data_IF_607618446297
#
_entry.id   IF_607618446297
#
_cell.length_a   1.000
_cell.length_b   1.000
_cell.length_c   1.000
_cell.angle_alpha   90.00
_cell.angle_beta   90.00
_cell.angle_gamma   90.00
#
_symmetry.space_group_name_H-M   'P 1'
#
loop_
_entity.id
_entity.type
_entity.pdbx_description
1 polymer ?
#
# COMPACT_ATOMS: atom_id res chain seq x y z
N UNK A 1 -15.53 17.63 13.41
CA UNK A 1 -16.38 16.09 14.18
C UNK A 1 -15.50 14.89 13.10
N UNK A 2 -14.88 14.10 13.51
CA UNK A 2 -14.34 12.89 13.34
C UNK A 2 -15.35 12.38 11.79
N UNK A 3 -14.66 11.86 10.49
CA UNK A 3 -15.27 11.53 9.49
C UNK A 3 -14.42 10.49 9.08
N UNK A 4 -15.46 9.51 8.69
CA UNK A 4 -14.95 8.18 8.36
C UNK A 4 -14.87 7.81 6.51
N UNK A 5 -13.70 7.63 5.85
CA UNK A 5 -13.68 7.34 4.59
C UNK A 5 -13.70 5.78 4.35
N UNK A 6 -14.44 4.84 3.97
CA UNK A 6 -14.73 3.53 3.53
C UNK A 6 -14.32 3.20 2.13
N UNK A 7 -13.30 2.53 1.82
CA UNK A 7 -12.61 1.92 0.49
C UNK A 7 -13.60 0.70 0.38
N UNK A 8 -13.85 0.16 -0.51
CA UNK A 8 -14.42 -1.18 -0.77
C UNK A 8 -13.79 -1.47 -2.34
N UNK A 9 -13.18 -2.61 -2.23
CA UNK A 9 -12.54 -2.79 -3.48
C UNK A 9 -13.19 -4.41 -4.18
N UNK A 10 -14.25 -4.51 -2.99
CA UNK A 10 -14.78 -5.68 -3.69
C UNK A 10 -15.67 -5.37 -4.74
N UNK A 11 -16.25 -4.59 -5.00
CA UNK A 11 -17.20 -3.38 -5.49
C UNK A 11 -16.58 -2.37 -6.63
N UNK A 12 -15.48 -2.72 -6.45
CA UNK A 12 -15.17 -2.04 -7.98
C UNK A 12 -13.31 -1.12 -7.38
N UNK A 13 -13.29 -0.75 -8.88
CA UNK A 13 -12.00 -0.04 -8.53
C UNK A 13 -11.70 1.71 -8.64
N UNK A 14 -12.65 2.46 -9.07
CA UNK A 14 -12.95 3.34 -9.52
C UNK A 14 -12.61 4.50 -9.14
N UNK A 15 -11.70 5.52 -9.72
CA UNK A 15 -11.21 6.86 -9.00
C UNK A 15 -9.68 6.01 -8.38
N UNK A 16 -9.67 4.83 -8.49
CA UNK A 16 -7.64 4.34 -7.74
C UNK A 16 -6.83 4.16 -9.09
N UNK A 17 -5.56 5.05 -8.87
CA UNK A 17 -4.63 4.70 -10.05
C UNK A 17 -3.63 3.61 -9.41
N UNK A 18 -3.09 2.96 -10.11
CA UNK A 18 -1.62 2.12 -9.34
C UNK A 18 -0.52 2.96 -9.74
N UNK A 19 0.28 2.35 -9.07
CA UNK A 19 2.06 2.85 -9.38
C UNK A 19 2.94 2.00 -8.75
N UNK A 20 4.12 2.29 -9.01
CA UNK A 20 5.37 1.38 -8.83
C UNK A 20 6.27 2.49 -8.54
N UNK A 21 7.21 2.01 -7.32
CA UNK A 21 8.20 2.92 -7.22
C UNK A 21 9.52 2.27 -6.43
N UNK A 22 10.31 3.12 -5.94
CA UNK A 22 11.48 2.62 -5.42
C UNK A 22 12.70 2.03 -6.03
N UNK A 23 12.58 2.36 -7.44
CA UNK A 23 13.28 1.38 -8.13
C UNK A 23 14.92 2.22 -9.07
N UNK A 24 15.33 2.13 -9.37
CA UNK A 24 16.00 2.48 -10.46
C UNK A 24 16.09 2.02 -11.83
N UNK A 25 17.01 2.82 -12.87
CA UNK A 25 16.72 2.69 -14.22
C UNK A 25 17.99 1.22 -14.44
N UNK A 26 18.64 0.36 -13.84
CA UNK A 26 19.57 -0.86 -13.58
C UNK A 26 18.30 -1.90 -13.11
N UNK A 27 17.47 -1.68 -12.36
CA UNK A 27 16.23 -2.35 -11.53
C UNK A 27 15.39 -2.18 -11.35
N UNK A 28 14.96 -1.64 -12.77
CA UNK A 28 13.81 -1.36 -13.05
C UNK A 28 12.80 -2.82 -12.73
N UNK A 29 11.18 -2.68 -12.17
CA UNK A 29 10.32 -3.60 -11.77
C UNK A 29 10.00 -4.46 -12.81
N UNK A 30 9.90 -6.23 -12.63
CA UNK A 30 9.39 -6.60 -13.88
C UNK A 30 8.61 -7.40 -13.30
N UNK A 31 7.68 -7.98 -14.25
CA UNK A 31 6.66 -8.91 -14.19
C UNK A 31 5.15 -7.86 -13.58
N UNK A 32 5.15 -6.60 -13.46
CA UNK A 32 4.14 -5.68 -12.78
C UNK A 32 2.67 -5.53 -13.41
N UNK A 33 1.72 -5.70 -12.52
CA UNK A 33 0.36 -5.86 -12.93
C UNK A 33 -0.49 -5.46 -12.25
N UNK A 34 -1.63 -4.97 -12.62
CA UNK A 34 -2.52 -4.28 -11.48
C UNK A 34 -4.36 -4.78 -12.52
N UNK A 35 -5.32 -5.08 -11.40
CA UNK A 35 -6.50 -4.84 -11.80
C UNK A 35 -7.43 -5.60 -11.24
N UNK A 36 -9.09 -5.03 -11.11
CA UNK A 36 -10.10 -5.66 -10.89
C UNK A 36 -10.31 -7.04 -10.95
N UNK A 37 -9.96 -8.20 -10.11
CA UNK A 37 -9.94 -9.58 -10.39
C UNK A 37 -10.39 -10.23 -9.38
N UNK A 38 -10.65 -11.75 -9.80
CA UNK A 38 -11.65 -12.59 -9.33
C UNK A 38 -10.74 -12.98 -7.94
N UNK A 39 -10.80 -13.13 -6.68
CA UNK A 39 -10.21 -13.73 -5.65
C UNK A 39 -9.77 -15.44 -5.85
N UNK A 40 -8.71 -15.89 -5.39
CA UNK A 40 -8.44 -17.34 -5.61
C UNK A 40 -9.49 -17.96 -4.74
N UNK A 41 -9.68 -19.03 -4.69
CA UNK A 41 -10.39 -19.96 -3.82
C UNK A 41 -8.82 -20.59 -2.49
N UNK A 42 -10.10 -20.20 -1.10
CA UNK A 42 -11.21 -20.64 -0.65
C UNK A 42 -11.94 -19.12 -0.60
N UNK A 43 -11.66 -17.80 -0.97
CA UNK A 43 -11.62 -16.29 -1.02
C UNK A 43 -12.85 -16.52 -2.27
N UNK A 44 -13.76 -15.72 -1.86
CA UNK A 44 -14.60 -15.66 -3.17
C UNK A 44 -15.01 -13.68 -3.56
N UNK A 45 -15.64 -13.33 -4.71
CA UNK A 45 -15.49 -11.78 -4.77
C UNK A 45 -14.29 -11.82 -5.79
N UNK A 46 -14.51 -10.39 -6.01
CA UNK A 46 -13.27 -9.77 -6.33
C UNK A 46 -12.48 -8.54 -5.57
N UNK A 47 -10.98 -8.42 -5.79
CA UNK A 47 -10.64 -7.53 -5.14
C UNK A 47 -9.43 -6.66 -5.98
N UNK A 48 -8.59 -5.82 -5.64
CA UNK A 48 -7.58 -4.95 -6.19
C UNK A 48 -6.31 -5.65 -6.43
N UNK A 49 -6.22 -6.66 -7.75
CA UNK A 49 -4.64 -7.40 -7.38
C UNK A 49 -3.76 -6.28 -8.09
N UNK A 50 -2.29 -6.52 -7.26
CA UNK A 50 -0.92 -5.88 -7.92
C UNK A 50 -0.27 -7.07 -7.42
N UNK A 51 0.74 -7.24 -8.83
CA UNK A 51 2.18 -8.20 -8.60
C UNK A 51 3.00 -7.10 -8.67
N UNK A 52 4.24 -7.62 -8.41
CA UNK A 52 5.41 -7.01 -9.28
C UNK A 52 6.53 -8.17 -8.84
N UNK A 53 7.15 -8.11 -9.45
CA UNK A 53 8.89 -9.23 -9.22
C UNK A 53 9.88 -7.99 -8.71
N UNK A 54 10.66 -7.60 -7.32
CA UNK A 54 11.17 -7.11 -6.97
C UNK A 54 12.73 -7.04 -7.72
N UNK A 55 13.41 -6.10 -8.45
CA UNK A 55 14.80 -6.10 -8.56
C UNK A 55 15.35 -5.12 -8.06
N UNK A 56 14.62 -4.74 -7.39
CA UNK A 56 15.81 -3.60 -6.66
C UNK A 56 16.15 -3.73 -5.25
N UNK A 57 15.35 -5.00 -4.22
CA UNK A 57 15.84 -5.11 -3.10
C UNK A 57 14.32 -3.66 -2.28
N UNK A 58 14.29 -3.02 -2.80
CA UNK A 58 12.99 -1.85 -2.04
C UNK A 58 11.56 -1.69 -2.84
N UNK A 59 11.31 -2.49 -3.50
CA UNK A 59 10.00 -2.15 -4.60
C UNK A 59 8.73 -1.75 -4.24
N UNK A 60 8.15 -0.63 -4.38
CA UNK A 60 6.86 0.20 -3.51
C UNK A 60 6.05 -0.09 -4.56
N UNK A 61 4.96 -1.01 -4.28
CA UNK A 61 3.45 -1.03 -5.60
C UNK A 61 2.31 -0.41 -4.21
N UNK A 62 1.78 0.67 -5.44
CA UNK A 62 0.61 1.29 -4.93
C UNK A 62 -0.35 1.60 -5.64
N UNK A 63 -1.66 2.32 -4.57
CA UNK A 63 -2.80 2.56 -4.89
C UNK A 63 -2.84 4.32 -4.51
N UNK A 64 -3.48 5.03 -5.53
CA UNK A 64 -3.74 6.34 -5.16
C UNK A 64 -5.46 6.80 -5.47
N UNK A 65 -5.78 7.35 -4.77
CA UNK A 65 -7.12 7.82 -4.84
C UNK A 65 -7.08 9.54 -3.76
N UNK A 66 -7.66 10.35 -4.49
CA UNK A 66 -8.44 11.55 -4.04
C UNK A 66 -9.49 12.02 -3.93
N UNK A 67 -9.63 11.89 -2.61
CA UNK A 67 -10.91 12.39 -1.65
C UNK A 67 -11.14 13.87 -1.19
N UNK A 68 -12.18 14.41 -1.35
CA UNK A 68 -12.99 15.87 -1.10
C UNK A 68 -13.90 16.08 0.13
N UNK A 69 -13.97 17.26 0.63
CA UNK A 69 -14.65 17.26 0.84
C UNK A 69 -14.83 17.77 2.92
N UNK A 70 -13.38 18.29 2.67
CA UNK A 70 -12.38 18.76 4.13
C UNK A 70 -12.51 20.31 3.79
N UNK A 71 -11.94 21.13 4.66
CA UNK A 71 -11.94 22.32 4.99
C UNK A 71 -10.72 22.57 4.27
N UNK A 72 -10.51 23.31 3.31
CA UNK A 72 -9.67 23.93 2.51
C UNK A 72 -8.25 24.85 3.66
N UNK A 73 -6.97 23.88 3.37
CA UNK A 73 -5.96 24.25 4.41
C UNK A 73 -5.97 24.14 5.75
N UNK A 74 -6.79 22.80 5.87
CA UNK A 74 -7.19 22.17 7.16
C UNK A 74 -6.41 21.49 7.78
N UNK A 75 -5.97 21.23 8.81
CA UNK A 75 -4.95 19.59 9.22
C UNK A 75 -5.94 18.92 9.87
N UNK A 76 -5.46 17.41 9.27
CA UNK A 76 -6.17 16.36 9.90
C UNK A 76 -5.36 15.27 10.33
N UNK A 77 -5.19 14.20 11.28
CA UNK A 77 -4.65 13.48 11.64
C UNK A 77 -5.44 11.98 11.51
N UNK A 78 -4.82 11.20 10.44
CA UNK A 78 -5.73 10.21 9.95
C UNK A 78 -5.07 8.76 10.19
N UNK A 79 -6.15 7.79 10.87
CA UNK A 79 -5.87 6.48 10.98
C UNK A 79 -6.93 5.61 10.26
N UNK A 80 -5.25 4.46 9.69
CA UNK A 80 -5.44 3.51 8.33
C UNK A 80 -5.90 1.88 9.31
N UNK A 81 -6.84 1.85 8.36
CA UNK A 81 -7.25 0.22 8.34
C UNK A 81 -7.44 -0.48 7.54
N UNK A 82 -6.38 -1.34 6.75
CA UNK A 82 -6.08 -2.11 5.20
C UNK A 82 -6.18 -3.57 5.45
N UNK A 83 -7.33 -4.31 4.77
CA UNK A 83 -7.85 -5.20 4.47
C UNK A 83 -7.25 -5.45 3.12
N UNK A 84 -6.63 -7.01 3.18
CA UNK A 84 -5.62 -7.34 1.76
C UNK A 84 -6.01 -8.90 2.35
N UNK A 85 -5.43 -9.38 0.78
CA UNK A 85 -5.51 -11.00 0.98
C UNK A 85 -4.29 -11.39 0.16
N UNK A 86 -3.46 -12.02 0.63
CA UNK A 86 -1.97 -12.99 0.33
C UNK A 86 -2.35 -14.57 0.28
N UNK A 87 -1.40 -15.47 -0.69
CA UNK A 87 -0.92 -16.48 0.01
C UNK A 87 0.45 -16.51 0.91
N UNK A 88 1.20 -15.54 0.59
CA UNK A 88 2.57 -14.87 1.74
C UNK A 88 2.62 -15.72 3.05
N UNK A 89 3.16 -16.64 3.37
CA UNK A 89 3.05 -17.29 4.89
C UNK A 89 4.46 -16.14 5.65
N UNK A 90 3.78 -15.99 6.60
CA UNK A 90 4.87 -15.17 7.75
C UNK A 90 5.87 -15.83 8.07
N UNK A 91 6.29 -17.11 8.10
CA UNK A 91 7.32 -17.41 8.91
C UNK A 91 8.47 -18.57 7.73
N UNK A 92 8.53 -17.84 6.41
CA UNK A 92 8.97 -18.56 5.28
C UNK A 92 10.43 -17.77 5.03
N UNK A 93 11.49 -18.60 4.61
CA UNK A 93 12.82 -18.24 4.20
C UNK A 93 12.51 -17.75 2.36
N UNK A 94 13.11 -16.84 1.96
CA UNK A 94 13.39 -16.60 0.66
C UNK A 94 14.48 -16.19 -0.10
N UNK A 95 14.26 -15.37 -1.21
CA UNK A 95 15.43 -14.35 -1.56
C UNK A 95 15.28 -13.30 -1.50
N UNK A 96 16.85 -12.91 -1.23
CA UNK A 96 17.04 -11.20 -0.34
C UNK A 96 15.91 -11.38 0.91
N UNK A 97 14.91 -12.00 0.81
CA UNK A 97 14.32 -11.82 2.34
C UNK A 97 13.13 -12.69 2.46
N UNK A 98 12.21 -12.36 3.24
CA UNK A 98 10.85 -13.69 3.59
C UNK A 98 9.97 -12.91 2.17
N UNK A 99 9.61 -13.56 1.93
CA UNK A 99 7.97 -13.19 1.36
C UNK A 99 7.00 -12.96 2.11
N UNK A 100 7.08 -12.82 3.34
CA UNK A 100 5.56 -12.60 4.18
C UNK A 100 6.28 -11.75 5.00
N UNK A 101 7.28 -11.34 5.44
CA UNK A 101 8.30 -10.53 6.76
C UNK A 101 9.33 -9.74 6.30
N UNK A 102 9.40 -9.58 5.59
CA UNK A 102 9.75 -8.59 3.95
C UNK A 102 9.26 -7.64 3.59
N UNK A 103 8.17 -7.80 3.21
CA UNK A 103 7.02 -7.22 2.58
C UNK A 103 5.69 -6.36 3.69
N UNK A 104 6.08 -5.17 3.87
CA UNK A 104 5.91 -4.13 4.70
C UNK A 104 4.50 -3.96 4.16
N UNK A 105 3.18 -3.31 4.73
CA UNK A 105 1.98 -3.20 3.74
C UNK A 105 2.35 -1.49 5.07
N UNK A 106 1.98 -0.65 3.66
CA UNK A 106 2.11 0.77 3.86
C UNK A 106 0.67 1.75 3.67
N UNK A 107 0.35 2.68 4.59
CA UNK A 107 -0.29 3.91 4.04
C UNK A 107 -0.22 4.61 4.25
N UNK A 108 -0.44 6.05 3.24
CA UNK A 108 0.34 7.37 3.16
C UNK A 108 -0.87 8.46 2.81
N UNK A 109 -0.44 9.76 2.99
CA UNK A 109 -1.67 10.62 2.70
C UNK A 109 -0.72 11.89 2.68
N UNK A 110 -1.24 12.93 1.70
CA UNK A 110 -0.95 14.00 1.17
C UNK A 110 -1.63 14.78 0.80
N UNK A 111 -1.52 16.38 0.87
CA UNK A 111 -2.01 17.19 0.34
C UNK A 111 -1.98 17.46 -1.33
N UNK A 112 -1.07 17.28 -1.61
CA UNK A 112 -0.10 17.19 -3.14
C UNK A 112 -0.59 15.68 -4.04
N UNK A 113 -0.26 15.55 -5.14
CA UNK A 113 -1.06 14.30 -5.48
C UNK A 113 0.38 13.48 -5.73
N UNK A 114 0.14 12.41 -4.90
CA UNK A 114 1.75 11.22 -4.81
C UNK A 114 1.64 10.74 -6.21
N UNK A 115 3.10 10.77 -6.71
CA UNK A 115 3.53 10.35 -7.88
C UNK A 115 5.05 10.20 -7.71
N UNK A 116 5.36 8.85 -8.55
CA UNK A 116 6.63 8.42 -8.80
C UNK A 116 7.36 9.23 -9.35
N UNK A 117 8.68 9.29 -9.12
CA UNK A 117 9.51 10.97 -9.66
C UNK A 117 10.70 10.65 -9.51
N UNK A 118 11.56 10.68 -10.74
CA UNK A 118 13.09 10.74 -10.20
C UNK A 118 13.95 11.55 -9.49
N UNK A 119 14.17 11.15 -9.03
CA UNK A 119 14.94 11.77 -7.76
C UNK A 119 16.07 12.06 -8.18
N UNK A 120 17.39 13.17 -7.68
CA UNK A 120 18.56 13.52 -8.23
C UNK A 120 19.55 12.71 -8.19
N UNK A 121 19.30 11.52 -7.13
CA UNK A 121 20.51 10.14 -7.30
C UNK A 121 19.95 9.10 -8.33
N UNK A 122 19.32 9.35 -9.38
CA UNK A 122 18.37 8.63 -10.33
C UNK A 122 17.50 7.61 -10.14
N UNK A 123 17.05 7.20 -8.65
CA UNK A 123 16.20 6.35 -8.08
C UNK A 123 15.04 7.18 -8.29
N UNK A 124 13.74 6.36 -8.98
CA UNK A 124 12.33 6.38 -9.05
C UNK A 124 12.07 6.43 -7.39
N UNK A 125 11.29 7.22 -7.12
CA UNK A 125 10.72 7.61 -5.45
C UNK A 125 9.39 8.04 -5.44
N UNK A 126 8.36 7.67 -4.68
CA UNK A 126 7.04 8.45 -4.37
C UNK A 126 7.53 10.29 -3.71
N UNK A 127 7.02 11.35 -4.16
CA UNK A 127 7.31 12.57 -4.01
C UNK A 127 6.64 13.08 -2.56
N UNK A 128 6.64 11.92 -1.58
CA UNK A 128 6.50 12.18 -0.38
C UNK A 128 6.92 10.91 0.91
N UNK A 129 7.22 11.86 1.99
CA UNK A 129 7.95 10.71 2.87
C UNK A 129 6.86 9.40 3.63
N UNK A 130 6.82 8.41 2.84
CA UNK A 130 6.00 7.48 3.32
C UNK A 130 6.98 6.61 3.92
N UNK A 131 7.86 6.77 4.58
CA UNK A 131 9.32 5.94 5.14
C UNK A 131 9.40 4.65 3.97
N UNK A 132 10.16 4.06 4.30
CA UNK A 132 11.04 2.65 3.65
C UNK A 132 11.24 1.14 4.58
N UNK A 133 10.38 0.48 4.31
CA UNK A 133 10.70 -0.67 4.46
C UNK A 133 9.70 -0.97 5.63
N UNK A 134 10.79 -1.46 6.64
CA UNK A 134 9.95 -1.28 8.25
C UNK A 134 9.88 -0.08 9.33
N UNK A 135 10.10 1.42 8.27
CA UNK A 135 10.81 2.29 9.16
C UNK A 135 9.60 3.29 8.46
N UNK A 136 8.85 3.84 9.33
CA UNK A 136 7.76 4.96 8.86
C UNK A 136 8.48 6.34 8.69
N UNK A 137 7.50 7.06 7.79
CA UNK A 137 7.54 8.19 7.24
C UNK A 137 7.35 9.37 8.05
N UNK A 138 7.30 10.40 7.72
CA UNK A 138 6.17 11.61 8.27
C UNK A 138 4.91 11.63 7.71
N UNK A 139 4.76 11.28 6.26
CA UNK A 139 3.80 11.40 5.44
C UNK A 139 3.18 9.67 5.14
N UNK A 140 3.87 8.77 5.96
CA UNK A 140 3.48 7.32 5.77
C UNK A 140 3.24 6.50 7.10
N UNK A 141 2.87 5.58 7.29
CA UNK A 141 3.01 4.51 8.46
C UNK A 141 2.88 2.94 7.75
N UNK A 142 3.87 2.03 8.01
CA UNK A 142 3.56 0.77 8.56
C UNK A 142 2.65 0.19 8.71
N UNK A 143 1.58 -0.57 8.43
CA UNK A 143 0.53 -1.54 9.27
C UNK A 143 0.86 -2.50 9.69
N UNK A 144 1.79 -2.77 9.41
CA UNK A 144 2.34 -4.43 9.55
C UNK A 144 3.07 -5.32 8.27
N UNK A 145 3.89 -6.43 8.22
CA UNK A 145 4.06 -7.35 7.29
C UNK A 145 2.80 -8.06 6.81
N UNK A 146 3.10 -8.33 5.55
CA UNK A 146 2.44 -9.13 4.88
C UNK A 146 1.63 -10.26 5.06
N UNK A 147 2.56 -10.77 5.43
CA UNK A 147 2.87 -12.62 5.75
C UNK A 147 1.64 -12.95 6.56
N UNK A 148 0.91 -13.98 6.47
CA UNK A 148 -0.47 -14.77 7.40
C UNK A 148 -0.01 -15.85 7.90
N UNK A 149 0.01 -15.95 9.24
CA UNK A 149 0.81 -17.31 9.86
C UNK A 149 -0.33 -18.06 9.63
N UNK A 150 0.21 -19.58 9.71
CA UNK A 150 -0.28 -20.99 9.36
C UNK A 150 -1.05 -21.06 7.97
N UNK A 151 -0.48 -20.16 7.30
CA UNK A 151 0.24 -20.44 5.32
C UNK A 151 1.46 -21.49 5.48
N UNK A 152 1.40 -21.70 4.56
CA UNK A 152 2.81 -22.57 3.92
C UNK A 152 3.82 -21.81 3.36
N UNK A 153 4.98 -22.39 3.44
CA UNK A 153 5.70 -21.50 2.06
C UNK A 153 5.63 -21.80 0.97
N UNK A 154 5.28 -22.76 0.35
CA UNK A 154 4.98 -22.78 -1.07
C UNK A 154 4.42 -22.40 -1.42
N UNK A 155 3.35 -21.14 -1.00
CA UNK A 155 1.96 -20.71 -1.42
C UNK A 155 0.75 -21.53 -1.88
N UNK A 156 -0.07 -20.94 -2.35
CA UNK A 156 -1.17 -21.56 -3.48
C UNK A 156 -2.48 -21.81 -2.06
N UNK A 157 -1.85 -21.28 -1.10
CA UNK A 157 -3.14 -21.39 -0.15
C UNK A 157 -3.82 -19.70 0.54
N UNK A 158 -4.73 -19.20 -0.23
CA UNK A 158 -4.94 -17.66 0.19
C UNK A 158 -5.86 -17.14 1.38
N UNK A 159 -5.46 -16.36 2.07
CA UNK A 159 -5.77 -16.11 3.14
C UNK A 159 -6.37 -14.46 3.08
N UNK A 160 -6.99 -13.46 3.89
CA UNK A 160 -7.29 -12.75 4.23
C UNK A 160 -6.75 -12.01 5.27
N UNK A 161 -6.06 -10.44 5.48
CA UNK A 161 -6.13 -10.47 6.76
C UNK A 161 -6.05 -8.88 6.94
N UNK A 162 -6.42 -7.93 7.79
CA UNK A 162 -6.34 -6.68 8.09
C UNK A 162 -5.33 -5.78 8.87
N UNK A 163 -4.53 -4.55 8.51
CA UNK A 163 -3.61 -4.17 9.39
C UNK A 163 -3.89 -2.96 9.39
N UNK A 164 -3.43 -2.37 10.87
CA UNK A 164 -4.02 -0.94 10.90
C UNK A 164 -3.05 -0.20 11.56
N UNK A 165 -2.39 1.29 11.45
CA UNK A 165 -2.08 2.00 11.73
C UNK A 165 -1.86 2.05 13.36
N UNK A 166 -0.57 2.20 14.00
CA UNK A 166 -0.65 2.29 15.66
C UNK A 166 -0.51 3.91 16.04
N UNK A 167 -0.09 4.73 14.70
CA UNK A 167 -0.07 6.78 14.93
C UNK A 167 -0.84 6.97 13.76
N UNK A 168 -1.06 8.14 13.80
CA UNK A 168 -1.68 8.85 13.06
C UNK A 168 -1.09 9.69 11.78
N UNK A 169 -1.39 9.54 10.85
CA UNK A 169 -0.98 10.29 9.72
C UNK A 169 -0.97 11.94 10.08
N UNK A 170 -0.01 12.87 9.91
CA UNK A 170 -0.73 14.03 10.19
C UNK A 170 -0.47 14.86 8.64
N UNK A 171 -1.77 14.97 7.87
CA UNK A 171 -1.80 15.65 6.47
C UNK A 171 -2.70 16.97 6.78
N UNK A 172 -2.19 18.25 5.63
CA UNK A 172 -2.90 19.26 5.16
C UNK A 172 -3.69 19.20 3.99
N UNK A 173 -4.89 19.22 4.26
CA UNK A 173 -5.88 19.03 3.07
C UNK A 173 -5.42 20.26 2.24
N UNK A 174 -5.44 20.53 0.84
CA UNK A 174 -5.20 21.01 -0.17
C UNK A 174 -6.43 22.38 -0.20
N UNK A 175 -6.29 23.44 -1.31
CA UNK A 175 -7.04 24.40 -1.36
C UNK A 175 -8.46 24.76 -1.56
N UNK A 176 -8.49 23.17 -1.92
CA UNK A 176 -9.93 22.86 -2.28
C UNK A 176 -10.56 21.88 -1.60
N UNK A 177 -9.57 21.49 -0.45
CA UNK A 177 -10.51 20.81 0.57
C UNK A 177 -9.92 19.36 0.23
N UNK A 178 -9.19 18.76 -0.49
CA UNK A 178 -9.18 17.99 -0.82
C UNK A 178 -8.08 16.86 -0.22
N UNK A 179 -8.04 15.77 -0.26
CA UNK A 179 -6.63 14.92 0.35
C UNK A 179 -6.75 13.47 -0.14
N UNK A 180 -5.03 13.08 -0.82
CA UNK A 180 -4.81 11.82 -1.20
C UNK A 180 -4.43 10.97 -0.21
N UNK A 181 -4.96 10.01 -0.97
CA UNK A 181 -4.77 8.33 -0.12
C UNK A 181 -4.07 7.90 -0.63
N UNK A 182 -2.75 6.92 -0.46
CA UNK A 182 -2.48 5.87 -0.95
C UNK A 182 -2.15 4.65 0.02
N UNK A 183 -2.65 3.32 -0.49
CA UNK A 183 -2.87 2.27 -0.23
C UNK A 183 -1.39 1.36 -0.24
N UNK A 184 -0.79 0.75 0.33
CA UNK A 184 0.32 -0.18 -0.93
C UNK A 184 1.32 -1.31 0.10
N UNK A 185 2.25 -1.78 -0.84
CA UNK A 185 3.25 -2.53 0.17
C UNK A 185 4.77 -2.26 -0.48
N UNK A 186 5.45 -2.33 0.42
CA UNK A 186 7.10 -2.02 0.10
C UNK A 186 7.64 -3.35 0.14
N UNK A 187 8.87 -4.09 -1.03
CA UNK A 187 8.85 -5.34 -0.58
C UNK A 187 10.28 -5.14 -0.73
N UNK A 188 11.19 -5.81 0.29
CA UNK A 188 12.76 -6.11 0.28
C UNK A 188 12.86 -7.45 -0.22
N UNK A 189 11.27 -8.20 -0.65
CA UNK A 189 11.42 -9.98 -1.02
C UNK A 189 11.93 -9.64 -2.37
N UNK A 190 13.15 -10.19 -3.24
CA UNK A 190 13.61 -9.80 -4.48
C UNK A 190 12.96 -10.76 -5.38
N UNK A 191 11.60 -11.05 -5.13
CA UNK A 191 11.19 -11.75 -6.65
C UNK A 191 9.69 -11.58 -6.69
N UNK A 192 8.99 -12.34 -7.55
CA UNK A 192 7.41 -12.28 -7.77
C UNK A 192 6.84 -12.24 -6.39
N UNK A 193 5.97 -11.03 -5.67
CA UNK A 193 5.55 -10.95 -5.02
C UNK A 193 3.68 -10.72 -5.60
N UNK A 194 2.52 -11.11 -5.43
CA UNK A 194 1.15 -10.99 -5.86
C UNK A 194 0.01 -10.70 -4.63
N UNK A 195 -0.59 -9.78 -4.31
CA UNK A 195 -1.69 -9.80 -3.37
C UNK A 195 -2.40 -8.89 -3.98
N UNK A 196 -3.67 -8.97 -2.82
CA UNK A 196 -4.74 -8.16 -3.36
C UNK A 196 -5.37 -7.29 -2.37
N UNK A 197 -5.66 -6.18 -2.68
CA UNK A 197 -6.28 -4.96 -1.93
C UNK A 197 -7.61 -5.18 -1.91
N UNK A 198 -8.84 -5.75 -0.28
CA UNK A 198 -9.82 -5.72 -0.62
C UNK A 198 -10.77 -4.48 -0.31
N UNK A 199 -9.94 -3.68 0.97
CA UNK A 199 -10.50 -2.42 1.28
C UNK A 199 -9.37 -1.81 2.10
N UNK A 200 -10.30 -0.49 2.14
CA UNK A 200 -9.26 0.31 3.89
C UNK A 200 -10.88 1.39 4.59
N UNK A 201 -10.68 0.88 5.62
CA UNK A 201 -11.22 2.48 6.62
C UNK A 201 -10.36 3.52 6.87
N UNK A 202 -10.27 4.39 7.07
CA UNK A 202 -10.03 5.64 7.33
C UNK A 202 -10.29 6.90 7.93
N UNK A 203 -9.98 6.44 9.50
CA UNK A 203 -10.57 7.63 10.20
C UNK A 203 -10.09 8.99 10.53
N UNK A 204 -10.80 10.40 9.69
CA UNK A 204 -10.21 11.19 9.67
C UNK A 204 -10.49 12.31 10.79
N UNK A 205 -9.72 12.73 11.51
CA UNK A 205 -9.82 14.07 13.01
C UNK A 205 -8.97 15.12 12.78
N UNK A 206 -10.20 16.38 12.56
CA UNK A 206 -9.18 17.12 12.93
C UNK A 206 -8.20 17.61 13.71
N UNK A 207 -6.99 18.15 13.38
CA UNK A 207 -6.00 18.45 14.18
C UNK A 207 -6.43 19.55 15.53
#
# INVERSE_FOLDING_TARGET
>A
MASTITVDFTKGIEGWTPGVADYGDPDEPSETGYGWSKLPAPLEGKGYFLTVHNNSDDVLTYVKHQVGGFAPGAKYNLSFSMTYATDASADCAGVGGSRGNDIFMVAAAAGDEPKTVKQADGRYRLNLDRGNNAEPGTQGKVLGRLGIEGLGCNGGEWAQATRASTEAIPVTADKDGKLWIVLGADSGYEATNAWFLLGATVQVKPQ
#
